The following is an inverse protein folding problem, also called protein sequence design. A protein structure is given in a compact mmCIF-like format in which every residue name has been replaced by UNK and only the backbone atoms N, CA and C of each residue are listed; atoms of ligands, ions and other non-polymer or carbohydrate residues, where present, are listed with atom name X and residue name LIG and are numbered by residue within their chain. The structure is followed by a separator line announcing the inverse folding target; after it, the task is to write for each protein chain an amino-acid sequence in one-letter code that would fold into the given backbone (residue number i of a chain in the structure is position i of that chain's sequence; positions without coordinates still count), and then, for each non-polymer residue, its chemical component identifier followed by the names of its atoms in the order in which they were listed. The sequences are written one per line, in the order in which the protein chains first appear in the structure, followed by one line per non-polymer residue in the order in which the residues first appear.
data_IF_085008856616
#
_entry.id   IF_085008856616
#
_cell.length_a   1.000
_cell.length_b   1.000
_cell.length_c   1.000
_cell.angle_alpha   90.00
_cell.angle_beta   90.00
_cell.angle_gamma   90.00
#
_symmetry.space_group_name_H-M   'P 1'
#
loop_
_entity.id
_entity.type
_entity.pdbx_description
1 polymer ?
#
# COMPACT_ATOMS: atom_id res chain seq x y z
N UNK A 1 -28.46 17.01 -28.31
CA UNK A 1 -27.36 17.65 -27.47
C UNK A 1 -26.91 16.79 -26.54
N UNK A 2 -25.29 16.16 -26.55
CA UNK A 2 -24.82 15.58 -25.34
C UNK A 2 -25.03 16.25 -24.38
N UNK A 3 -25.72 15.46 -23.57
CA UNK A 3 -26.42 16.08 -22.07
C UNK A 3 -24.78 16.35 -21.18
N UNK A 4 -25.34 17.63 -20.74
CA UNK A 4 -23.66 18.34 -19.88
C UNK A 4 -23.57 17.17 -18.58
N UNK A 5 -24.53 16.25 -18.71
CA UNK A 5 -24.07 15.15 -17.74
C UNK A 5 -23.20 14.15 -18.22
N UNK A 6 -23.52 13.47 -19.35
CA UNK A 6 -22.86 12.65 -20.02
C UNK A 6 -21.79 13.51 -20.25
N UNK A 7 -20.79 14.42 -20.25
CA UNK A 7 -19.28 15.14 -20.02
C UNK A 7 -19.32 14.58 -18.83
N UNK A 8 -19.67 15.13 -17.94
CA UNK A 8 -19.43 14.75 -16.51
C UNK A 8 -18.86 13.53 -15.57
N UNK A 9 -19.80 12.70 -16.43
CA UNK A 9 -19.39 11.53 -16.38
C UNK A 9 -18.09 10.81 -16.72
N UNK A 10 -18.07 11.22 -17.84
CA UNK A 10 -16.68 11.12 -18.66
C UNK A 10 -15.40 11.73 -17.62
N UNK A 11 -15.46 12.65 -17.49
CA UNK A 11 -14.60 13.49 -16.82
C UNK A 11 -14.20 12.81 -15.33
N UNK A 12 -15.33 12.40 -14.38
CA UNK A 12 -15.31 11.87 -13.92
C UNK A 12 -14.55 10.36 -13.92
N UNK A 13 -15.28 9.56 -14.75
CA UNK A 13 -14.39 8.15 -15.04
C UNK A 13 -12.95 8.40 -15.17
N UNK A 14 -12.43 9.66 -16.05
CA UNK A 14 -11.05 9.82 -16.50
C UNK A 14 -10.47 9.89 -15.07
N UNK A 15 -10.53 10.83 -14.28
CA UNK A 15 -9.90 11.29 -12.97
C UNK A 15 -10.18 10.40 -12.28
N UNK A 16 -10.98 9.29 -11.82
CA UNK A 16 -10.88 8.10 -10.93
C UNK A 16 -9.76 7.26 -11.89
N UNK A 17 -9.72 7.05 -13.05
CA UNK A 17 -8.71 5.89 -13.56
C UNK A 17 -7.64 6.59 -13.78
N UNK A 18 -7.21 7.79 -13.98
CA UNK A 18 -5.85 8.80 -13.89
C UNK A 18 -5.09 8.50 -12.30
N UNK A 19 -6.22 8.52 -10.91
CA UNK A 19 -5.69 8.63 -9.69
C UNK A 19 -5.72 7.26 -9.40
N UNK A 20 -6.25 6.09 -10.38
CA UNK A 20 -6.02 4.76 -9.69
C UNK A 20 -5.07 4.30 -10.11
N UNK A 21 -4.53 4.19 -11.65
CA UNK A 21 -3.33 4.27 -12.17
C UNK A 21 -2.35 4.44 -11.54
N UNK A 22 -2.11 6.22 -10.90
CA UNK A 22 -0.78 6.55 -10.38
C UNK A 22 -0.52 5.76 -9.35
N UNK A 23 -1.79 5.68 -8.02
CA UNK A 23 -2.29 5.38 -7.02
C UNK A 23 -1.42 3.65 -7.02
N UNK A 24 -2.12 2.69 -7.90
CA UNK A 24 -2.07 1.26 -8.00
C UNK A 24 -0.34 0.99 -8.53
N UNK A 25 0.27 2.14 -9.56
CA UNK A 25 1.41 1.93 -9.79
C UNK A 25 2.57 2.02 -9.20
N UNK A 26 2.28 3.54 -7.72
CA UNK A 26 3.01 3.53 -7.08
C UNK A 26 2.85 2.63 -5.81
N UNK A 27 2.04 1.71 -5.37
CA UNK A 27 1.71 0.92 -4.19
C UNK A 27 2.48 -0.55 -4.82
N UNK A 28 2.26 -0.68 -6.20
CA UNK A 28 2.40 -2.22 -6.39
C UNK A 28 3.24 -2.17 -7.76
N UNK A 29 4.09 -2.94 -8.01
CA UNK A 29 4.56 -3.80 -9.14
C UNK A 29 3.93 -3.88 -10.17
N UNK A 30 2.48 -3.76 -9.63
CA UNK A 30 1.73 -4.43 -11.05
C UNK A 30 1.25 -3.80 -11.99
N UNK A 31 1.31 -4.59 -13.66
CA UNK A 31 1.16 -3.95 -14.65
C UNK A 31 -0.42 -3.48 -14.93
N UNK A 32 -0.61 -1.98 -16.07
CA UNK A 32 -1.87 -2.14 -15.71
C UNK A 32 -2.53 -3.57 -16.03
N UNK A 33 -2.16 -4.24 -16.88
CA UNK A 33 -3.03 -6.01 -17.75
C UNK A 33 -3.24 -6.67 -16.55
N UNK A 34 -2.26 -6.68 -15.30
CA UNK A 34 -2.66 -7.55 -14.08
C UNK A 34 -3.61 -6.96 -13.29
N UNK A 35 -4.13 -5.51 -13.31
CA UNK A 35 -4.41 -5.02 -12.86
C UNK A 35 -6.12 -5.29 -13.40
N UNK A 36 -5.97 -4.29 -14.48
CA UNK A 36 -7.34 -4.91 -15.04
C UNK A 36 -8.12 -6.43 -15.19
N UNK A 37 -6.92 -7.12 -15.22
CA UNK A 37 -7.58 -9.00 -14.68
C UNK A 37 -7.69 -9.53 -13.27
N UNK A 38 -7.27 -8.54 -12.14
CA UNK A 38 -7.45 -8.73 -10.93
C UNK A 38 -8.93 -7.98 -10.65
N UNK A 39 -9.08 -7.27 -11.39
CA UNK A 39 -10.69 -6.48 -11.70
C UNK A 39 -11.66 -7.37 -12.05
N UNK A 40 -11.64 -7.79 -13.03
CA UNK A 40 -12.40 -8.56 -13.71
C UNK A 40 -12.48 -9.71 -13.06
N UNK A 41 -11.08 -10.43 -12.77
CA UNK A 41 -11.74 -11.66 -11.93
C UNK A 41 -12.53 -11.92 -10.86
N UNK A 42 -12.24 -10.91 -10.10
CA UNK A 42 -12.67 -10.61 -8.42
C UNK A 42 -14.06 -9.85 -8.55
N UNK A 43 -14.48 -8.98 -9.82
CA UNK A 43 -15.13 -8.13 -9.63
C UNK A 43 -15.28 -6.40 -8.87
N UNK A 44 -14.58 -6.72 -8.41
CA UNK A 44 -13.79 -5.53 -7.34
C UNK A 44 -14.12 -4.46 -8.03
N UNK A 45 -14.24 -3.17 -7.63
CA UNK A 45 -14.19 -1.77 -8.17
C UNK A 45 -12.88 -1.47 -8.09
N UNK A 46 -12.63 -0.55 -8.90
CA UNK A 46 -10.77 0.04 -9.06
C UNK A 46 -10.78 0.43 -7.85
N UNK A 47 -11.49 1.61 -7.47
CA UNK A 47 -11.90 2.34 -6.03
C UNK A 47 -11.87 1.10 -4.97
N UNK A 48 -12.54 0.34 -4.80
CA UNK A 48 -11.81 -0.41 -3.27
C UNK A 48 -11.10 -1.18 -3.37
N UNK A 49 -10.35 -1.32 -4.81
CA UNK A 49 -9.26 -2.19 -4.65
C UNK A 49 -7.61 -1.35 -4.49
N UNK A 50 -8.04 0.14 -4.97
CA UNK A 50 -7.03 1.02 -3.89
C UNK A 50 -7.21 1.06 -2.91
N UNK A 51 -8.58 1.10 -2.13
CA UNK A 51 -8.60 1.18 -0.52
C UNK A 51 -7.83 -0.12 -0.02
N UNK A 52 -8.01 -1.61 -0.04
CA UNK A 52 -7.34 -2.41 0.10
C UNK A 52 -5.59 -2.28 -0.02
N UNK A 53 -5.34 -1.81 -0.59
CA UNK A 53 -3.67 -1.25 -1.32
C UNK A 53 -3.25 -0.87 -0.18
N UNK A 54 -3.93 0.43 -0.36
CA UNK A 54 -3.35 1.94 0.56
C UNK A 54 -3.71 0.58 2.49
N UNK A 55 -4.33 -0.15 2.76
CA UNK A 55 -4.19 -0.78 3.95
C UNK A 55 -3.07 -1.70 4.37
N UNK A 56 -3.20 -2.09 3.09
CA UNK A 56 -1.93 -3.56 2.71
C UNK A 56 -0.53 -2.87 2.98
N UNK A 57 -0.26 -1.41 2.46
CA UNK A 57 1.09 -0.48 2.54
C UNK A 57 0.79 0.06 3.62
N UNK A 58 -0.09 -0.03 4.32
CA UNK A 58 0.22 1.05 5.69
C UNK A 58 0.47 -0.02 7.13
N UNK A 59 -0.48 -1.19 6.87
CA UNK A 59 -0.07 -2.34 7.75
C UNK A 59 1.56 -3.10 7.50
N UNK A 60 1.55 -2.90 6.35
CA UNK A 60 3.39 -3.04 5.81
C UNK A 60 4.68 -2.54 6.47
N UNK A 61 4.18 -0.82 5.90
CA UNK A 61 5.12 0.24 6.98
C UNK A 61 4.72 -0.03 8.50
N UNK A 62 4.15 -0.54 8.47
CA UNK A 62 3.57 -0.53 10.41
C UNK A 62 4.56 -1.99 11.25
N UNK A 63 4.18 -2.77 10.31
CA UNK A 63 5.12 -3.79 10.20
C UNK A 63 6.82 -3.85 10.29
N UNK A 64 7.43 -3.03 9.44
CA UNK A 64 8.34 -2.30 9.43
C UNK A 64 9.18 -1.84 10.09
N UNK A 65 8.07 -0.67 10.95
CA UNK A 65 8.62 0.34 12.43
C UNK A 65 8.77 -1.15 13.47
N UNK A 66 7.82 -2.07 13.85
CA UNK A 66 7.63 -3.09 14.84
C UNK A 66 9.16 -3.72 14.74
N UNK A 67 9.52 -4.20 13.75
CA UNK A 67 10.76 -4.81 13.34
C UNK A 67 11.89 -4.02 13.13
N UNK A 68 12.01 -2.97 12.98
CA UNK A 68 13.19 -1.87 13.87
C UNK A 68 13.40 -1.68 15.22
N UNK A 69 12.07 -1.93 15.53
CA UNK A 69 11.83 -1.83 17.13
C UNK A 69 12.61 -2.74 18.27
N UNK A 70 12.40 -4.39 17.59
CA UNK A 70 12.64 -5.40 17.91
C UNK A 70 14.11 -5.03 17.81
N UNK A 71 14.59 -4.76 16.74
CA UNK A 71 16.04 -4.87 16.47
C UNK A 71 16.87 -4.00 17.41
N UNK A 72 16.42 -2.73 17.94
CA UNK A 72 16.56 -1.70 18.75
C UNK A 72 16.54 -2.67 20.59
N UNK A 73 15.32 -3.30 20.52
CA UNK A 73 15.75 -3.73 22.03
C UNK A 73 16.62 -5.09 22.33
N UNK A 74 16.93 -5.63 21.06
CA UNK A 74 17.97 -7.05 20.85
C UNK A 74 19.25 -6.01 20.90
N UNK A 75 19.86 -5.23 20.18
CA UNK A 75 20.65 -4.42 20.85
C UNK A 75 21.03 -4.06 22.15
N UNK A 76 20.12 -3.51 22.80
CA UNK A 76 20.10 -2.89 24.00
C UNK A 76 20.56 -4.60 25.11
N UNK A 77 19.39 -5.65 25.26
CA UNK A 77 19.75 -6.78 25.54
C UNK A 77 21.65 -7.44 25.18
N UNK A 78 21.57 -6.57 24.03
CA UNK A 78 22.91 -7.55 24.00
C UNK A 78 24.06 -6.49 25.09
N UNK A 79 23.67 -5.26 24.78
CA UNK A 79 24.60 -4.54 25.72
C UNK A 79 24.28 -4.93 27.30
N UNK A 80 23.67 -5.23 27.90
CA UNK A 80 23.37 -5.58 29.37
C UNK A 80 23.91 -7.29 29.50
N UNK A 81 23.73 -7.75 28.06
CA UNK A 81 25.04 -8.96 28.48
C UNK A 81 26.06 -8.53 28.63
N UNK A 82 26.76 -7.88 27.68
CA UNK A 82 28.00 -7.30 27.65
C UNK A 82 28.80 -6.63 28.72
N UNK A 83 27.63 -6.04 29.52
CA UNK A 83 28.06 -5.36 30.70
C UNK A 83 27.71 -6.16 32.27
N UNK A 84 27.10 -7.01 32.24
CA UNK A 84 27.24 -8.39 32.90
C UNK A 84 28.29 -9.33 33.10
N UNK A 85 28.88 -9.57 31.31
CA UNK A 85 30.73 -10.06 31.40
C UNK A 85 31.26 -9.01 31.90
N UNK A 86 31.39 -8.29 32.11
CA UNK A 86 32.42 -7.28 32.39
C UNK A 86 32.26 -7.59 33.74
N UNK A 87 31.49 -7.99 35.13
CA UNK A 87 31.60 -7.94 36.18
C UNK A 87 31.60 -9.24 36.75
N UNK A 88 32.05 -10.57 36.04
CA UNK A 88 31.78 -11.75 35.92
C UNK A 88 33.50 -11.62 35.36
#
# INVERSE_FOLDING_TARGET
MPNKFDKLVNEAARRTDAEFSNQFTSLTRLTDDDTEKLINDTGISKEDLAKVLKEVKDATASNEQKAAAIQNINNGVSALVAIAKKFL
#
